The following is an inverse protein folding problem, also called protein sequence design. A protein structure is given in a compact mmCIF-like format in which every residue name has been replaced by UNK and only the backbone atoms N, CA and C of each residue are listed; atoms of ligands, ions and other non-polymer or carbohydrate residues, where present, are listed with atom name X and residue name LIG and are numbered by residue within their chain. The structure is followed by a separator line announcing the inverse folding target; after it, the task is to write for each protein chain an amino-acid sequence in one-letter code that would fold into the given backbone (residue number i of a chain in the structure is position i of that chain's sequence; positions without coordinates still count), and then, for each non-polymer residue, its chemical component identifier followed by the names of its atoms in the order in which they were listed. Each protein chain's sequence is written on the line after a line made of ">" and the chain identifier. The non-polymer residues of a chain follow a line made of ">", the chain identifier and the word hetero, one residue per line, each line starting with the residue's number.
data_IF_426952344710
#
_entry.id   IF_426952344710
#
_cell.length_a   1.000
_cell.length_b   1.000
_cell.length_c   1.000
_cell.angle_alpha   90.00
_cell.angle_beta   90.00
_cell.angle_gamma   90.00
#
_symmetry.space_group_name_H-M   'P 1'
#
loop_
_entity.id
_entity.type
_entity.pdbx_description
1 polymer ?
#
# COMPACT_ATOMS: atom_id res chain seq x y z
N UNK A 1 -5.09 -8.07 -18.00
CA UNK A 1 -4.32 -8.19 -18.86
C UNK A 1 -4.17 -9.11 -19.36
N UNK A 2 -4.52 -10.37 -19.92
CA UNK A 2 -3.77 -11.45 -20.17
C UNK A 2 -3.06 -11.28 -21.31
N UNK A 3 -1.52 -11.90 -20.52
CA UNK A 3 -0.22 -11.73 -20.87
C UNK A 3 0.04 -13.13 -21.31
N UNK A 4 -0.12 -14.48 -21.72
CA UNK A 4 -0.25 -15.76 -22.13
C UNK A 4 -0.05 -15.03 -24.07
N UNK A 5 -1.12 -14.56 -24.83
CA UNK A 5 -1.24 -14.40 -26.01
C UNK A 5 0.43 -14.09 -26.51
N UNK A 6 1.29 -12.90 -25.67
CA UNK A 6 2.11 -12.29 -25.99
C UNK A 6 3.25 -13.23 -25.73
N UNK A 7 3.10 -14.12 -24.71
CA UNK A 7 4.75 -15.22 -24.41
C UNK A 7 4.67 -16.63 -24.84
N UNK A 8 2.95 -17.03 -25.94
CA UNK A 8 2.61 -17.79 -26.69
C UNK A 8 3.59 -17.22 -28.11
N UNK A 9 3.24 -15.94 -28.51
CA UNK A 9 3.88 -15.47 -29.48
C UNK A 9 5.28 -15.58 -29.38
N UNK A 10 5.83 -14.85 -28.83
CA UNK A 10 7.16 -15.12 -28.08
C UNK A 10 7.77 -16.36 -28.67
N UNK A 11 6.92 -17.80 -28.09
CA UNK A 11 7.42 -18.54 -27.92
C UNK A 11 7.71 -19.62 -29.33
N UNK A 12 6.28 -19.39 -30.17
CA UNK A 12 6.03 -19.81 -32.02
C UNK A 12 7.30 -18.77 -32.92
N UNK A 13 7.87 -17.50 -32.14
CA UNK A 13 9.10 -16.81 -33.05
C UNK A 13 10.11 -16.95 -32.66
N UNK A 14 10.04 -18.10 -31.33
CA UNK A 14 11.95 -18.39 -30.95
C UNK A 14 11.69 -19.41 -31.31
N UNK A 15 11.00 -20.27 -31.51
CA UNK A 15 10.82 -21.89 -32.32
C UNK A 15 10.85 -21.49 -33.48
N UNK A 16 10.81 -20.71 -34.71
CA UNK A 16 10.83 -20.34 -35.96
C UNK A 16 12.41 -20.11 -36.24
N UNK A 17 13.05 -19.22 -35.61
CA UNK A 17 14.19 -19.00 -35.11
C UNK A 17 15.42 -20.13 -35.36
N UNK A 18 14.61 -20.60 -34.24
CA UNK A 18 15.60 -21.64 -33.49
C UNK A 18 15.76 -22.94 -35.33
N UNK A 19 14.88 -23.21 -35.53
CA UNK A 19 14.97 -24.26 -36.50
C UNK A 19 15.43 -23.35 -37.95
N UNK A 20 16.08 -22.31 -38.06
CA UNK A 20 17.11 -21.73 -39.21
C UNK A 20 18.83 -21.74 -38.33
N UNK A 21 18.70 -21.90 -37.40
CA UNK A 21 20.04 -21.69 -36.82
C UNK A 21 20.77 -22.81 -35.90
N UNK A 22 20.02 -23.86 -36.54
CA UNK A 22 19.89 -25.59 -35.70
C UNK A 22 21.41 -26.06 -36.32
N UNK A 23 23.07 -26.11 -35.99
CA UNK A 23 23.85 -26.49 -35.50
C UNK A 23 24.02 -26.89 -34.08
N UNK A 24 23.57 -28.37 -33.76
CA UNK A 24 23.80 -29.23 -32.63
C UNK A 24 23.80 -28.69 -31.14
N UNK A 25 22.79 -27.55 -31.33
CA UNK A 25 22.13 -27.00 -29.93
C UNK A 25 21.02 -27.44 -29.31
N UNK A 26 20.88 -28.23 -28.53
CA UNK A 26 19.85 -28.04 -27.73
C UNK A 26 19.16 -27.08 -27.67
N UNK A 27 17.97 -26.63 -28.09
CA UNK A 27 16.98 -25.48 -27.84
C UNK A 27 16.42 -25.96 -26.35
N UNK A 28 16.20 -25.37 -25.74
CA UNK A 28 14.97 -25.74 -24.42
C UNK A 28 13.43 -25.59 -24.93
N UNK A 29 12.67 -26.82 -24.75
CA UNK A 29 11.19 -26.37 -25.64
C UNK A 29 10.81 -25.49 -25.05
N UNK A 30 9.96 -24.21 -25.59
CA UNK A 30 9.53 -23.25 -25.59
C UNK A 30 8.56 -23.07 -24.33
N UNK A 31 8.12 -24.34 -23.88
CA UNK A 31 6.97 -24.62 -22.63
C UNK A 31 7.61 -24.09 -21.70
N UNK A 32 9.35 -24.76 -21.79
CA UNK A 32 10.01 -24.50 -20.33
C UNK A 32 10.12 -23.28 -20.39
N UNK A 33 10.58 -22.17 -21.27
CA UNK A 33 10.74 -20.45 -21.43
C UNK A 33 9.86 -19.93 -20.75
N UNK A 34 7.93 -20.46 -20.83
CA UNK A 34 7.37 -19.85 -20.40
C UNK A 34 6.85 -19.01 -18.82
N UNK A 35 7.65 -19.91 -18.23
CA UNK A 35 7.74 -18.92 -16.74
C UNK A 35 8.83 -17.68 -16.63
N UNK A 36 9.82 -17.90 -17.35
CA UNK A 36 10.92 -16.93 -17.37
C UNK A 36 10.35 -16.26 -17.93
N UNK A 37 10.00 -16.19 -19.08
CA UNK A 37 9.43 -14.87 -20.27
C UNK A 37 8.48 -14.37 -19.62
N UNK A 38 7.26 -14.97 -18.91
CA UNK A 38 6.61 -14.19 -18.27
C UNK A 38 6.87 -12.95 -16.84
N UNK A 39 7.63 -14.15 -15.80
CA UNK A 39 8.88 -12.91 -15.09
C UNK A 39 9.29 -11.52 -15.53
N UNK A 40 10.04 -12.18 -16.77
CA UNK A 40 10.67 -10.93 -17.56
C UNK A 40 9.71 -9.92 -17.85
N UNK A 41 8.34 -9.99 -18.50
CA UNK A 41 7.73 -9.24 -18.96
C UNK A 41 6.67 -8.47 -17.51
N UNK A 42 6.73 -9.56 -16.51
CA UNK A 42 6.23 -8.63 -15.43
C UNK A 42 7.35 -8.04 -14.78
N UNK A 43 8.14 -7.76 -14.79
CA UNK A 43 9.50 -7.12 -14.53
C UNK A 43 9.98 -5.76 -14.97
N UNK A 44 9.58 -6.18 -16.53
CA UNK A 44 9.29 -5.17 -17.67
C UNK A 44 8.18 -3.92 -17.25
N UNK A 45 7.14 -4.77 -17.05
CA UNK A 45 5.71 -3.98 -16.23
C UNK A 45 6.05 -2.99 -15.80
N UNK A 46 6.38 -3.63 -14.79
CA UNK A 46 6.43 -3.02 -13.20
C UNK A 46 7.66 -1.61 -13.53
N UNK A 47 8.60 -1.72 -14.11
CA UNK A 47 9.61 -0.77 -14.40
C UNK A 47 8.91 0.24 -15.19
N UNK A 48 7.96 0.01 -16.54
CA UNK A 48 7.22 0.87 -16.84
C UNK A 48 6.64 1.62 -16.14
N UNK A 49 5.35 1.11 -15.18
CA UNK A 49 4.76 1.93 -14.15
C UNK A 49 5.45 2.89 -13.25
N UNK A 50 7.12 2.24 -12.88
CA UNK A 50 7.59 3.31 -11.88
C UNK A 50 8.35 4.30 -12.91
N UNK A 51 8.25 4.43 -14.16
CA UNK A 51 8.61 5.07 -15.08
C UNK A 51 7.23 6.39 -15.07
N UNK A 52 6.54 6.04 -15.66
CA UNK A 52 5.02 6.63 -15.64
C UNK A 52 5.20 7.42 -14.43
N UNK A 53 4.85 7.03 -13.16
CA UNK A 53 4.68 7.25 -11.79
C UNK A 53 5.62 8.60 -11.42
N UNK A 54 6.28 8.62 -11.88
CA UNK A 54 7.83 9.74 -11.86
C UNK A 54 7.16 11.16 -12.69
N UNK A 55 6.49 11.58 -13.30
CA UNK A 55 5.42 11.97 -14.51
C UNK A 55 4.43 12.38 -14.11
N UNK A 56 3.55 11.05 -13.60
CA UNK A 56 2.37 11.25 -13.85
C UNK A 56 1.24 11.90 -12.61
N UNK A 57 2.12 12.21 -11.51
CA UNK A 57 1.87 13.24 -10.26
C UNK A 57 0.63 14.11 -10.92
N UNK A 58 -0.15 14.48 -9.90
CA UNK A 58 -0.54 14.30 -8.81
C UNK A 58 -1.45 12.69 -8.23
N UNK A 59 -1.24 11.88 -9.76
CA UNK A 59 -1.95 10.37 -9.58
C UNK A 59 -1.00 9.68 -9.51
N UNK A 60 -0.94 8.03 -8.95
CA UNK A 60 -0.19 7.30 -9.33
C UNK A 60 -0.85 6.42 -10.35
N UNK A 61 -0.05 4.79 -10.99
CA UNK A 61 -0.50 4.05 -11.64
C UNK A 61 0.33 3.07 -11.35
N UNK A 62 -0.70 1.70 -10.22
CA UNK A 62 0.01 0.57 -9.35
C UNK A 62 -0.72 -1.02 -10.49
N UNK A 63 0.22 -1.93 -10.55
CA UNK A 63 -0.27 -2.84 -11.54
C UNK A 63 -0.59 -4.17 -10.00
N UNK A 64 -2.02 -4.39 -10.45
CA UNK A 64 -2.15 -5.41 -9.49
C UNK A 64 -2.31 -7.09 -10.42
N UNK A 65 -2.58 -7.94 -9.34
CA UNK A 65 -2.52 -9.16 -9.83
C UNK A 65 -3.95 -9.86 -9.51
N UNK A 66 -4.89 -10.68 -10.71
CA UNK A 66 -6.07 -10.83 -10.01
C UNK A 66 -6.40 -12.26 -10.89
N UNK A 67 -6.56 -13.46 -10.14
CA UNK A 67 -6.62 -14.67 -10.81
C UNK A 67 -4.90 -14.80 -11.50
N UNK A 68 -3.49 -14.55 -11.01
CA UNK A 68 -2.61 -14.47 -12.08
C UNK A 68 -2.59 -13.70 -13.15
N UNK A 69 -3.29 -12.68 -13.45
CA UNK A 69 -3.44 -11.89 -14.07
C UNK A 69 -2.94 -10.30 -14.11
N UNK A 70 -1.59 -10.08 -14.80
CA UNK A 70 -1.63 -8.13 -14.11
C UNK A 70 -2.94 -7.61 -14.87
N UNK A 71 -3.17 -6.35 -14.15
CA UNK A 71 -4.26 -5.16 -14.45
C UNK A 71 -3.56 -4.01 -13.92
N UNK A 72 -3.94 -2.76 -14.82
CA UNK A 72 -3.41 -1.80 -14.02
C UNK A 72 -4.45 -0.86 -13.86
N UNK A 73 -3.94 -0.49 -12.77
CA UNK A 73 -5.53 0.25 -11.22
C UNK A 73 -4.56 2.02 -11.62
N UNK A 74 -5.33 2.97 -11.86
CA UNK A 74 -4.87 4.33 -11.91
C UNK A 74 -5.85 5.05 -10.45
N UNK A 75 -4.94 4.93 -10.04
CA UNK A 75 -4.99 5.85 -8.55
C UNK A 75 -5.26 7.85 -8.99
N UNK A 76 -6.32 8.08 -8.88
CA UNK A 76 -6.31 9.41 -9.71
C UNK A 76 -5.84 10.35 -7.86
N UNK A 77 -5.43 11.76 -8.36
CA UNK A 77 -5.04 12.39 -7.61
C UNK A 77 -6.62 12.18 -6.04
N UNK A 78 -6.06 11.70 -4.96
CA UNK A 78 -7.31 11.84 -3.87
C UNK A 78 -7.38 13.28 -4.05
N UNK A 79 -8.73 14.24 -4.25
CA UNK A 79 -8.86 15.30 -3.50
C UNK A 79 -8.11 15.55 -2.25
N UNK A 80 -6.91 16.08 -2.58
CA UNK A 80 -6.70 16.98 -1.21
C UNK A 80 -7.56 17.87 -0.70
N UNK A 81 -8.65 17.75 -0.01
CA UNK A 81 -9.02 18.97 0.95
C UNK A 81 -7.99 19.83 1.23
N UNK A 82 -7.53 20.75 0.46
CA UNK A 82 -6.86 21.70 0.47
C UNK A 82 -7.24 22.41 1.48
N UNK A 83 -7.12 22.95 2.50
CA UNK A 83 -7.58 23.32 3.72
C UNK A 83 -7.62 25.20 2.91
N UNK A 84 -8.79 25.50 2.69
CA UNK A 84 -9.07 26.60 2.35
C UNK A 84 -8.90 27.87 3.36
N UNK A 85 -6.98 28.38 2.97
CA UNK A 85 -6.63 29.30 3.38
C UNK A 85 -7.05 30.72 3.17
N UNK A 86 -8.40 30.82 4.08
CA UNK A 86 -9.12 32.31 3.69
C UNK A 86 -10.22 32.66 3.61
N UNK A 87 -11.00 31.33 5.18
CA UNK A 87 -11.95 32.91 6.10
C UNK A 87 -11.93 31.58 7.21
N UNK A 88 -11.19 32.16 8.68
CA UNK A 88 -12.08 31.90 9.94
C UNK A 88 -12.13 30.94 10.50
N UNK A 89 -11.57 29.67 11.36
CA UNK A 89 -11.89 28.82 12.11
C UNK A 89 -11.97 27.19 11.38
N UNK A 90 -11.04 26.91 10.84
CA UNK A 90 -11.33 25.78 10.20
C UNK A 90 -11.18 24.35 11.23
N UNK A 91 -12.38 23.90 11.31
CA UNK A 91 -12.40 22.77 11.85
C UNK A 91 -11.81 21.45 10.73
N UNK A 92 -11.03 20.61 10.89
CA UNK A 92 -10.59 19.47 9.92
C UNK A 92 -11.09 18.01 10.27
N UNK A 93 -11.86 17.86 9.22
CA UNK A 93 -13.02 16.74 9.23
C UNK A 93 -12.60 15.50 9.23
N UNK A 94 -12.43 14.54 10.02
CA UNK A 94 -11.64 13.35 10.02
C UNK A 94 -12.95 11.80 10.50
N UNK A 95 -13.08 11.16 9.47
CA UNK A 95 -13.87 9.83 9.74
C UNK A 95 -12.85 9.08 9.90
N UNK A 96 -13.56 8.15 11.28
CA UNK A 96 -13.12 6.94 11.98
C UNK A 96 -13.87 6.20 12.25
N UNK A 97 -13.20 4.76 11.15
CA UNK A 97 -13.87 3.46 12.11
C UNK A 97 -13.95 2.86 13.54
N UNK A 98 -14.46 2.68 14.31
CA UNK A 98 -14.45 2.28 15.48
C UNK A 98 -15.00 0.98 15.90
N UNK A 99 -15.32 0.28 16.76
CA UNK A 99 -15.99 -0.79 17.14
C UNK A 99 -17.12 -0.44 17.84
N UNK A 100 -18.40 -0.69 17.86
CA UNK A 100 -19.75 -0.58 17.71
C UNK A 100 -19.85 -0.08 19.48
N UNK A 101 -18.98 -1.04 20.34
CA UNK A 101 -18.74 -1.08 21.85
C UNK A 101 -18.46 0.49 22.21
N UNK A 102 -17.08 0.81 21.45
CA UNK A 102 -16.16 1.85 21.31
C UNK A 102 -17.61 3.47 21.22
N UNK A 103 -17.92 3.13 20.36
CA UNK A 103 -18.93 4.35 19.65
C UNK A 103 -19.76 4.63 20.76
N UNK A 104 -20.97 3.51 21.14
CA UNK A 104 -21.32 3.87 22.23
C UNK A 104 -21.22 4.12 23.65
N UNK A 105 -19.61 3.95 24.07
CA UNK A 105 -18.60 4.06 25.07
C UNK A 105 -18.58 5.75 25.46
N UNK A 106 -18.29 5.75 24.00
CA UNK A 106 -18.27 7.72 23.96
C UNK A 106 -19.43 8.33 24.14
N UNK A 107 -20.56 8.22 23.38
CA UNK A 107 -21.51 9.02 23.22
C UNK A 107 -22.32 8.41 25.11
N UNK A 108 -22.00 7.73 25.48
CA UNK A 108 -22.02 7.76 27.18
C UNK A 108 -21.68 9.07 28.00
N UNK A 109 -20.26 8.91 27.61
CA UNK A 109 -19.26 9.44 28.32
C UNK A 109 -19.51 10.97 27.97
N UNK A 110 -19.65 11.61 27.26
CA UNK A 110 -20.23 12.71 26.22
C UNK A 110 -21.48 13.17 27.07
N UNK A 111 -22.47 12.33 26.89
CA UNK A 111 -23.62 12.21 27.73
C UNK A 111 -23.59 12.40 29.38
N UNK A 112 -22.70 12.27 29.68
CA UNK A 112 -22.85 12.35 31.46
C UNK A 112 -22.11 13.60 31.86
N UNK A 113 -21.33 14.38 30.91
CA UNK A 113 -20.76 15.38 30.68
C UNK A 113 -21.60 16.77 30.28
N UNK A 114 -22.93 16.30 29.82
CA UNK A 114 -23.36 17.34 28.80
C UNK A 114 -22.92 17.90 27.69
N UNK A 115 -22.03 17.66 27.20
CA UNK A 115 -20.83 17.91 25.93
C UNK A 115 -21.84 17.10 24.57
N UNK A 116 -21.91 17.60 23.52
CA UNK A 116 -21.63 17.15 22.24
C UNK A 116 -20.64 15.51 21.94
N UNK A 117 -20.71 14.16 21.54
CA UNK A 117 -19.74 13.90 21.06
C UNK A 117 -17.68 14.58 20.53
N UNK A 118 -18.08 15.29 19.62
CA UNK A 118 -17.55 16.33 19.17
C UNK A 118 -16.78 17.19 20.21
N UNK A 119 -17.27 17.76 20.78
CA UNK A 119 -16.60 18.72 21.72
C UNK A 119 -15.66 17.68 23.13
N UNK A 120 -16.66 16.66 23.41
CA UNK A 120 -15.83 15.58 24.30
C UNK A 120 -15.04 15.20 23.34
N UNK A 121 -14.59 14.46 22.43
CA UNK A 121 -13.07 13.61 21.85
C UNK A 121 -12.54 14.72 21.53
N UNK A 122 -12.62 16.26 21.30
CA UNK A 122 -11.89 17.15 20.92
C UNK A 122 -10.94 17.56 22.12
N UNK A 123 -11.88 17.72 23.53
CA UNK A 123 -11.30 18.20 24.54
C UNK A 123 -10.19 16.27 25.02
N UNK A 124 -10.83 15.09 24.85
CA UNK A 124 -9.73 14.49 25.03
C UNK A 124 -8.56 14.32 24.72
N UNK A 125 -8.84 14.46 22.98
CA UNK A 125 -7.99 14.11 22.01
C UNK A 125 -6.28 15.58 22.44
N UNK A 126 -7.34 16.66 23.23
CA UNK A 126 -6.40 17.84 23.48
C UNK A 126 -5.22 17.37 24.50
N UNK A 127 -6.09 16.72 25.55
CA UNK A 127 -5.63 16.19 26.51
C UNK A 127 -4.44 15.15 26.69
N UNK A 128 -4.74 14.14 25.62
CA UNK A 128 -3.42 13.45 25.09
C UNK A 128 -2.74 13.60 25.23
N UNK A 129 -2.25 14.53 23.77
CA UNK A 129 -1.23 15.06 22.98
C UNK A 129 -0.65 16.24 23.78
N UNK A 130 -1.57 16.57 24.97
CA UNK A 130 -0.25 17.80 26.20
C UNK A 130 -0.07 16.73 26.31
N UNK A 131 -0.26 15.11 27.16
CA UNK A 131 0.10 14.40 28.14
C UNK A 131 1.43 13.77 27.51
N UNK A 132 0.88 13.61 25.99
CA UNK A 132 2.43 13.29 25.27
C UNK A 132 3.86 14.08 25.51
N UNK A 133 3.29 15.14 25.42
CA UNK A 133 4.06 16.53 25.31
C UNK A 133 4.89 17.37 26.31
N UNK A 134 4.40 16.16 27.48
CA UNK A 134 5.30 16.40 28.51
C UNK A 134 6.95 15.47 28.88
N UNK A 135 7.47 15.74 28.40
CA UNK A 135 8.78 15.38 28.46
C UNK A 135 9.37 14.95 30.00
N UNK A 136 9.44 13.04 29.51
CA UNK A 136 9.73 12.24 30.35
C UNK A 136 10.96 12.80 31.29
N UNK A 137 10.95 13.72 31.54
CA UNK A 137 12.26 13.99 32.25
C UNK A 137 12.75 13.29 33.29
N UNK A 138 13.83 12.47 33.77
CA UNK A 138 13.73 11.65 34.63
C UNK A 138 13.29 9.94 34.41
N UNK A 139 13.80 9.15 33.45
CA UNK A 139 14.51 8.17 33.22
C UNK A 139 15.52 7.30 32.73
N UNK A 140 16.48 8.46 33.79
CA UNK A 140 17.84 7.67 33.57
C UNK A 140 17.81 7.17 35.08
N UNK A 141 18.10 5.79 35.27
CA UNK A 141 18.25 5.06 36.53
C UNK A 141 17.84 3.74 36.49
N UNK A 142 18.38 2.80 35.55
CA UNK A 142 19.06 1.21 35.55
C UNK A 142 17.73 0.62 35.40
N UNK A 143 17.95 -0.25 34.76
CA UNK A 143 18.33 -1.92 34.83
C UNK A 143 18.41 -2.82 33.49
N UNK A 144 19.33 -3.42 33.27
CA UNK A 144 19.12 -4.94 32.36
C UNK A 144 17.87 -5.89 32.85
N UNK A 145 17.73 -6.46 31.34
CA UNK A 145 17.36 -7.90 31.28
C UNK A 145 16.72 -8.01 29.81
N UNK A 146 17.17 -8.31 29.25
CA UNK A 146 17.45 -9.70 28.35
C UNK A 146 16.13 -10.68 28.20
N UNK A 147 16.06 -11.31 26.70
CA UNK A 147 15.26 -12.38 26.04
C UNK A 147 14.47 -11.70 25.36
N UNK A 148 13.98 -12.25 24.49
CA UNK A 148 14.22 -13.39 23.36
C UNK A 148 13.16 -13.36 22.23
N UNK A 149 13.97 -13.50 21.39
CA UNK A 149 13.20 -14.08 19.61
C UNK A 149 12.73 -15.41 19.56
N UNK A 150 11.25 -15.32 19.17
CA UNK A 150 10.50 -16.16 18.98
C UNK A 150 10.13 -15.96 17.29
N UNK A 151 10.81 -17.06 16.35
CA UNK A 151 10.54 -17.36 15.09
C UNK A 151 9.10 -18.10 15.13
N UNK A 152 8.03 -17.62 14.08
CA UNK A 152 7.26 -18.65 13.61
C UNK A 152 7.21 -19.32 12.21
N UNK A 153 7.16 -20.57 11.65
CA UNK A 153 7.12 -20.85 10.19
C UNK A 153 5.85 -21.17 10.10
N UNK A 154 4.91 -21.07 9.03
CA UNK A 154 3.93 -22.23 8.57
C UNK A 154 4.25 -21.80 6.95
#
# INVERSE_FOLDING_TARGET
>A
MDVSPFVDRFGREFAALARTDSGDAVVPEARLLEPVIRRMLFDALAAAADEINREFAPGAVEIRLREGEPYFVVLPRAPETAPEAGANGATARADVRVSRHLRESVERAAGREGRSVEDWLEQVLFAAVRHEHIPRAADRRGKRARQRYTAWAR
#
